data_IF_804848076756
#
_entry.id   IF_804848076756
#
_cell.length_a   1.000
_cell.length_b   1.000
_cell.length_c   1.000
_cell.angle_alpha   90.00
_cell.angle_beta   90.00
_cell.angle_gamma   90.00
#
_symmetry.space_group_name_H-M   'P 1'
#
loop_
_entity.id
_entity.type
_entity.pdbx_description
1 polymer ?
#
# COMPACT_ATOMS: atom_id res chain seq x y z
N UNK A 1 4.49 -5.25 25.57
CA UNK A 1 4.36 -4.04 24.95
C UNK A 1 5.15 -2.69 25.32
N UNK A 2 5.74 -2.34 24.32
CA UNK A 2 7.04 -0.84 24.50
C UNK A 2 5.82 0.04 23.91
N UNK A 3 6.03 1.15 25.44
CA UNK A 3 4.74 1.95 25.44
C UNK A 3 6.23 3.13 24.29
N UNK A 4 5.54 3.31 23.80
CA UNK A 4 5.26 4.83 22.95
C UNK A 4 5.79 6.31 23.49
N UNK A 5 6.89 6.74 23.46
CA UNK A 5 7.31 7.53 24.22
C UNK A 5 7.10 9.33 23.42
N UNK A 6 6.91 10.05 24.99
CA UNK A 6 6.22 11.41 24.98
C UNK A 6 7.37 12.25 23.65
N UNK A 7 9.01 11.96 23.25
CA UNK A 7 9.40 12.09 22.63
C UNK A 7 9.02 11.51 20.80
N UNK A 8 8.39 10.30 20.71
CA UNK A 8 7.87 9.69 19.34
C UNK A 8 7.16 10.69 18.71
N UNK A 9 6.19 10.74 19.90
CA UNK A 9 5.22 11.19 19.51
C UNK A 9 5.48 13.22 19.37
N UNK A 10 6.49 13.65 19.86
CA UNK A 10 7.09 14.92 19.62
C UNK A 10 7.63 15.13 18.14
N UNK A 11 8.16 14.22 17.48
CA UNK A 11 8.82 13.88 16.07
C UNK A 11 7.92 13.48 15.09
N UNK A 12 6.99 13.03 15.53
CA UNK A 12 5.31 12.30 14.83
C UNK A 12 4.87 14.16 14.82
N UNK A 13 4.58 14.83 15.83
CA UNK A 13 4.07 16.13 15.65
C UNK A 13 4.71 17.23 14.70
N UNK A 14 6.00 16.96 14.61
CA UNK A 14 6.73 17.73 13.62
C UNK A 14 6.37 17.36 11.96
N UNK A 15 6.06 16.74 12.00
CA UNK A 15 5.84 15.79 10.31
C UNK A 15 4.20 15.64 9.99
N UNK A 16 3.54 15.62 11.30
CA UNK A 16 2.01 16.10 11.25
C UNK A 16 2.12 17.69 11.33
N UNK A 17 2.68 18.20 11.79
CA UNK A 17 3.01 19.95 11.18
C UNK A 17 2.81 20.06 10.26
N UNK A 18 4.14 19.51 8.81
CA UNK A 18 4.14 19.65 7.49
C UNK A 18 2.99 19.38 6.39
N UNK A 19 2.13 17.91 6.90
CA UNK A 19 1.00 18.06 7.15
C UNK A 19 -0.40 18.44 7.08
N UNK A 20 -0.02 19.24 8.52
CA UNK A 20 -0.97 19.59 8.89
C UNK A 20 -1.55 20.42 8.77
N UNK A 21 -0.64 21.45 8.06
CA UNK A 21 -1.00 23.27 7.40
C UNK A 21 -2.71 23.22 6.37
N UNK A 22 -2.08 22.08 6.34
CA UNK A 22 -3.32 21.34 4.73
C UNK A 22 -4.11 20.33 4.54
N UNK A 23 -3.60 19.40 5.31
CA UNK A 23 -5.04 18.21 5.37
C UNK A 23 -5.29 18.15 6.97
N UNK A 24 -5.00 18.77 8.12
CA UNK A 24 -5.60 17.75 9.24
C UNK A 24 -7.06 18.56 9.88
N UNK A 25 -7.13 20.17 9.14
CA UNK A 25 -8.16 20.30 9.26
C UNK A 25 -9.12 20.12 7.78
N UNK A 26 -9.20 18.50 7.36
CA UNK A 26 -9.92 18.43 5.93
C UNK A 26 -10.35 16.99 6.51
N UNK A 27 -9.94 16.41 7.31
CA UNK A 27 -10.89 15.21 7.70
C UNK A 27 -10.26 14.26 9.02
N UNK A 28 -10.92 14.85 9.72
CA UNK A 28 -10.63 14.15 11.38
C UNK A 28 -10.10 12.90 11.50
N UNK A 29 -10.91 11.65 10.37
CA UNK A 29 -11.16 10.01 9.97
C UNK A 29 -9.65 9.98 9.82
N UNK A 30 -9.01 10.78 9.37
CA UNK A 30 -7.24 10.58 9.45
C UNK A 30 -6.28 10.57 10.56
N UNK A 31 -6.60 11.18 11.73
CA UNK A 31 -5.93 11.40 13.02
C UNK A 31 -5.09 9.72 13.17
N UNK A 32 -6.21 8.48 13.36
CA UNK A 32 -5.84 7.47 14.11
C UNK A 32 -4.64 6.65 12.68
N UNK A 33 -5.37 7.07 11.07
CA UNK A 33 -3.94 6.70 10.72
C UNK A 33 -2.82 7.27 10.33
N UNK A 34 -2.56 8.57 10.64
CA UNK A 34 -1.60 8.69 11.35
C UNK A 34 -0.59 8.69 12.43
N UNK A 35 -1.16 8.43 13.31
CA UNK A 35 -0.76 7.79 14.39
C UNK A 35 0.31 6.60 14.23
N UNK A 36 -0.63 5.77 13.44
CA UNK A 36 -0.07 4.49 13.84
C UNK A 36 1.05 4.51 12.37
N UNK A 37 1.23 5.45 11.43
CA UNK A 37 2.30 5.36 10.59
C UNK A 37 3.49 6.21 11.49
N UNK A 38 3.09 7.05 12.43
CA UNK A 38 4.49 7.62 13.25
C UNK A 38 5.09 6.11 13.97
N UNK A 39 4.04 4.83 14.95
CA UNK A 39 4.13 3.74 15.24
C UNK A 39 5.04 2.57 14.43
N UNK A 40 4.39 2.88 13.01
CA UNK A 40 5.39 1.67 12.19
C UNK A 40 6.93 2.48 11.54
N UNK A 41 7.01 3.96 11.77
CA UNK A 41 8.66 4.56 11.67
C UNK A 41 9.03 4.16 12.75
N UNK A 42 9.07 3.90 14.50
CA UNK A 42 9.28 3.30 15.39
C UNK A 42 9.92 2.06 15.35
N UNK A 43 8.41 1.31 14.68
CA UNK A 43 9.06 -0.39 14.97
C UNK A 43 10.57 -0.71 13.98
N UNK A 44 10.33 -0.04 12.51
CA UNK A 44 11.14 0.04 11.64
C UNK A 44 12.68 0.38 12.09
N UNK A 45 12.87 1.40 12.59
CA UNK A 45 13.81 2.00 13.32
C UNK A 45 14.77 1.13 14.30
N UNK A 46 13.49 0.75 15.39
CA UNK A 46 14.01 -0.90 16.38
C UNK A 46 14.23 -1.85 16.10
N UNK A 47 14.26 -2.74 14.44
CA UNK A 47 14.70 -3.77 14.25
C UNK A 47 16.06 -3.71 13.67
N UNK A 48 16.63 -5.31 13.85
CA UNK A 48 17.47 -5.63 12.71
C UNK A 48 17.01 -5.11 11.24
N UNK A 49 18.47 -4.91 10.96
CA UNK A 49 18.09 -5.19 8.99
C UNK A 49 18.05 -5.60 8.32
N UNK A 50 17.28 -6.87 8.71
CA UNK A 50 16.23 -8.00 7.95
C UNK A 50 15.17 -8.00 8.39
N UNK A 51 14.87 -7.72 9.68
CA UNK A 51 13.76 -7.27 10.51
C UNK A 51 12.60 -5.81 10.06
N UNK A 52 13.47 -5.13 9.82
CA UNK A 52 13.59 -3.56 8.97
C UNK A 52 12.65 -3.91 8.23
N UNK A 53 13.80 -4.41 7.03
CA UNK A 53 13.30 -4.93 5.48
C UNK A 53 11.81 -5.88 5.62
N UNK A 54 11.63 -6.64 6.33
CA UNK A 54 10.85 -8.14 6.43
C UNK A 54 9.32 -6.81 6.67
N UNK A 55 9.66 -6.16 7.94
CA UNK A 55 8.44 -5.17 8.33
C UNK A 55 8.06 -4.22 7.71
N UNK A 56 8.87 -3.81 6.98
CA UNK A 56 8.22 -2.37 5.83
C UNK A 56 7.71 -3.60 5.27
N UNK A 57 7.82 -4.48 4.09
CA UNK A 57 7.39 -5.11 3.18
C UNK A 57 5.96 -5.66 3.66
N UNK A 58 5.93 -5.94 4.48
CA UNK A 58 4.75 -6.82 5.97
C UNK A 58 3.17 -5.59 5.39
N UNK A 59 3.87 -4.18 5.37
CA UNK A 59 3.45 -3.13 6.14
C UNK A 59 2.54 -2.84 4.17
N UNK A 60 3.61 -2.58 3.39
CA UNK A 60 3.50 -2.20 2.13
C UNK A 60 2.71 -2.94 1.55
N UNK A 61 2.77 -4.03 1.71
CA UNK A 61 1.29 -5.29 1.45
C UNK A 61 0.15 -5.38 1.84
N UNK A 62 0.16 -5.04 3.04
CA UNK A 62 -0.88 -4.84 4.05
C UNK A 62 -1.65 -3.97 2.86
N UNK A 63 -0.73 -2.49 3.20
CA UNK A 63 -1.70 -1.12 2.37
C UNK A 63 -1.86 -1.38 1.32
N UNK A 64 -1.07 -2.32 0.09
CA UNK A 64 -1.50 -2.30 -1.29
C UNK A 64 -2.60 -2.97 -1.44
N UNK A 65 -2.72 -4.34 -0.40
CA UNK A 65 -4.44 -4.94 -0.77
C UNK A 65 -5.60 -3.89 -0.14
N UNK A 66 -5.44 -2.91 0.96
CA UNK A 66 -6.29 -2.04 1.39
C UNK A 66 -6.57 -1.03 -0.32
N UNK A 67 -5.65 -0.46 -0.23
CA UNK A 67 -5.87 0.14 -1.83
C UNK A 67 -6.42 -0.77 -2.90
N UNK A 68 -6.26 -1.78 -3.20
CA UNK A 68 -7.01 -2.76 -4.15
C UNK A 68 -8.49 -2.69 -3.57
N UNK A 69 -8.92 -3.24 -2.89
CA UNK A 69 -10.32 -3.68 -1.89
C UNK A 69 -11.10 -1.83 -2.07
N UNK A 70 -10.45 -1.04 -2.04
CA UNK A 70 -10.60 0.55 -1.93
C UNK A 70 -11.46 0.53 -3.25
N UNK A 71 -10.35 0.18 -4.50
CA UNK A 71 -11.12 -0.15 -5.84
C UNK A 71 -11.85 -1.25 -6.58
N UNK A 72 -11.66 -2.36 -6.03
CA UNK A 72 -11.89 -3.47 -6.38
C UNK A 72 -13.84 -3.57 -6.44
N UNK A 73 -14.30 -4.15 -7.04
CA UNK A 73 -15.57 -4.75 -6.31
C UNK A 73 -15.78 -5.97 -6.10
N UNK A 74 -15.93 -6.72 -4.80
CA UNK A 74 -15.87 -7.60 -4.34
C UNK A 74 -16.68 -8.23 -3.58
N UNK A 75 -17.76 -9.06 -2.98
CA UNK A 75 -18.00 -9.65 -1.54
C UNK A 75 -16.94 -10.19 -0.78
N UNK A 76 -16.82 -10.04 0.48
CA UNK A 76 -16.41 -10.19 1.28
C UNK A 76 -15.66 -12.33 1.10
N UNK A 77 -16.74 -12.80 0.76
CA UNK A 77 -15.91 -14.28 -0.24
C UNK A 77 -15.16 -14.55 -1.44
N UNK A 78 -15.54 -13.09 -2.02
CA UNK A 78 -14.57 -13.13 -2.93
C UNK A 78 -13.06 -12.29 -2.96
N UNK A 79 -13.27 -11.12 -2.20
CA UNK A 79 -11.74 -10.93 -1.51
C UNK A 79 -11.20 -11.79 -0.84
N UNK A 80 -11.96 -12.30 -0.02
CA UNK A 80 -11.02 -13.86 0.90
C UNK A 80 -10.21 -15.22 -0.11
N UNK A 81 -10.90 -15.34 -1.57
CA UNK A 81 -10.19 -16.02 -2.48
C UNK A 81 -9.22 -15.29 -3.06
N UNK A 82 -9.40 -14.12 -3.52
CA UNK A 82 -8.99 -13.43 -4.25
C UNK A 82 -7.27 -12.78 -3.73
N UNK A 83 -7.59 -12.73 -2.39
CA UNK A 83 -6.20 -12.31 -2.07
C UNK A 83 -5.84 -13.21 -0.88
N UNK A 84 -6.12 -14.45 -1.41
CA UNK A 84 -5.71 -16.30 -0.48
C UNK A 84 -4.42 -16.16 -0.90
N UNK A 85 -3.05 -16.62 -0.34
CA UNK A 85 -2.14 -17.32 -0.88
C UNK A 85 -1.79 -17.44 -2.19
N UNK A 86 -2.12 -18.33 -2.03
CA UNK A 86 -3.13 -19.12 -3.52
C UNK A 86 -3.72 -18.73 -4.74
N UNK A 87 -4.43 -17.55 -4.11
CA UNK A 87 -4.86 -16.30 -5.05
C UNK A 87 -4.32 -15.52 -5.72
N UNK A 88 -5.30 -14.98 -7.24
CA UNK A 88 -4.48 -14.09 -7.90
C UNK A 88 -3.88 -12.76 -7.83
N UNK A 89 -4.06 -12.32 -6.59
CA UNK A 89 -3.45 -11.35 -6.00
C UNK A 89 -2.90 -11.62 -4.44
N UNK A 90 -2.09 -12.81 -4.37
CA UNK A 90 -2.08 -13.80 -2.94
C UNK A 90 -0.58 -13.14 -2.82
N UNK A 91 0.53 -12.80 -3.77
CA UNK A 91 1.67 -12.17 -3.49
C UNK A 91 1.61 -10.57 -3.67
N UNK A 92 2.68 -10.30 -3.38
CA UNK A 92 3.27 -8.71 -2.94
C UNK A 92 3.29 -8.22 -4.55
N UNK A 93 4.21 -9.11 -5.58
CA UNK A 93 4.34 -8.81 -6.58
C UNK A 93 3.08 -8.56 -7.65
N UNK A 94 1.73 -9.39 -7.43
CA UNK A 94 0.88 -9.67 -8.13
C UNK A 94 -0.13 -8.18 -7.96
N UNK A 95 0.53 -7.73 -6.65
CA UNK A 95 -0.65 -6.54 -5.63
C UNK A 95 0.65 -5.65 -6.44
N UNK A 96 1.22 -5.36 -6.71
CA UNK A 96 2.13 -4.08 -6.93
C UNK A 96 1.79 -4.23 -8.42
N UNK A 97 2.03 -5.47 -9.40
CA UNK A 97 1.34 -5.13 -10.91
C UNK A 97 -0.03 -4.70 -11.07
N UNK A 98 -1.06 -5.47 -10.18
CA UNK A 98 -2.81 -4.90 -10.31
C UNK A 98 -2.51 -3.42 -10.10
N UNK A 99 -2.16 -3.23 -9.13
CA UNK A 99 -2.32 -2.15 -8.36
C UNK A 99 -1.66 -0.60 -9.29
N UNK A 100 -0.68 -1.19 -10.04
CA UNK A 100 0.08 -0.43 -11.34
C UNK A 100 -0.86 -0.03 -12.48
N UNK A 101 -1.29 -1.41 -12.95
CA UNK A 101 -2.17 -1.53 -14.23
C UNK A 101 -3.32 -0.79 -14.10
N UNK A 102 -4.11 -0.99 -12.76
CA UNK A 102 -5.58 -0.06 -12.40
C UNK A 102 -5.20 1.36 -12.01
N UNK A 103 -4.31 2.08 -12.14
CA UNK A 103 -3.85 3.69 -11.81
C UNK A 103 -4.08 3.98 -10.41
N UNK A 104 -3.57 2.69 -9.50
CA UNK A 104 -3.67 3.16 -7.99
C UNK A 104 -2.46 3.64 -7.30
N UNK A 105 -1.39 3.78 -8.21
CA UNK A 105 -0.15 3.61 -8.21
C UNK A 105 0.87 4.43 -9.49
N UNK A 106 1.42 5.32 -8.96
CA UNK A 106 2.79 5.77 -9.95
C UNK A 106 3.68 4.88 -10.64
N UNK A 107 4.23 5.51 -11.75
CA UNK A 107 5.44 4.15 -12.19
C UNK A 107 6.93 4.67 -10.84
N UNK A 108 6.83 5.38 -10.37
CA UNK A 108 7.78 5.77 -9.42
C UNK A 108 7.70 4.95 -8.21
N UNK A 109 6.46 4.99 -7.80
CA UNK A 109 6.39 4.32 -6.75
C UNK A 109 6.23 2.38 -6.72
N UNK A 110 5.50 1.90 -8.55
CA UNK A 110 5.76 1.07 -8.58
C UNK A 110 7.26 0.36 -8.61
N UNK A 111 7.98 1.39 -9.25
CA UNK A 111 9.59 0.90 -9.21
C UNK A 111 10.69 0.51 -8.10
N UNK A 112 9.91 1.89 -6.92
CA UNK A 112 10.38 1.22 -5.62
C UNK A 112 9.89 0.31 -5.22
N UNK A 113 8.53 0.06 -4.87
CA UNK A 113 8.20 -1.32 -4.53
C UNK A 113 8.70 -2.68 -5.08
N UNK A 114 9.01 -2.53 -6.35
CA UNK A 114 9.89 -3.63 -7.11
C UNK A 114 11.10 -3.63 -6.83
N UNK A 115 12.25 -2.49 -6.37
CA UNK A 115 13.59 -2.31 -6.05
C UNK A 115 13.34 -2.84 -4.27
N UNK A 116 12.14 -2.69 -3.55
CA UNK A 116 12.23 -3.07 -2.19
C UNK A 116 11.87 -4.71 -1.80
N UNK A 117 10.65 -5.22 -2.84
CA UNK A 117 10.41 -6.42 -2.80
C UNK A 117 12.04 -7.30 -3.10
N UNK A 118 12.38 -6.49 -4.38
CA UNK A 118 13.95 -7.34 -4.76
C UNK A 118 14.84 -7.02 -3.54
N UNK A 119 15.03 -6.29 -2.04
CA UNK A 119 15.20 -6.29 -1.63
C UNK A 119 14.71 -7.44 -0.13
N UNK A 120 13.75 -7.22 -0.35
CA UNK A 120 13.45 -8.90 0.77
C UNK A 120 13.37 -9.89 0.28
N UNK A 121 13.74 -10.28 -1.00
CA UNK A 121 14.27 -11.14 -1.51
C UNK A 121 15.55 -11.73 -1.22
N UNK A 122 16.74 -10.80 -1.02
CA UNK A 122 18.09 -10.82 -0.68
C UNK A 122 17.91 -10.96 0.63
N UNK A 123 17.45 -10.29 1.93
CA UNK A 123 17.31 -10.41 3.13
C UNK A 123 16.39 -12.24 3.49
N UNK A 124 15.45 -11.94 2.81
CA UNK A 124 14.60 -13.39 3.00
C UNK A 124 15.65 -14.75 2.91
N UNK A 125 16.45 -14.99 1.86
CA UNK A 125 17.09 -16.04 1.19
C UNK A 125 18.69 -15.89 1.45
N UNK A 126 19.04 -15.32 2.20
CA UNK A 126 20.69 -14.71 2.59
C UNK A 126 20.71 -15.76 3.30
N UNK A 127 21.81 -16.88 3.85
CA UNK A 127 21.84 -17.80 4.78
C UNK A 127 23.35 -17.07 5.70
N UNK A 128 23.88 -16.19 5.09
CA UNK A 128 24.67 -15.11 5.84
C UNK A 128 24.40 -14.05 6.88
N UNK A 129 24.63 -13.47 8.45
CA UNK A 129 24.17 -12.37 8.30
C UNK A 129 24.45 -11.04 6.94
N UNK A 130 23.05 -10.38 6.75
CA UNK A 130 23.26 -9.45 5.15
C UNK A 130 22.84 -7.84 6.16
N UNK A 131 23.93 -7.10 5.88
CA UNK A 131 23.12 -5.59 6.37
C UNK A 131 22.63 -4.71 5.05
N UNK A 132 21.97 -3.96 5.23
CA UNK A 132 21.71 -2.49 4.41
C UNK A 132 23.04 -1.82 3.91
N UNK A 133 23.88 -1.77 4.53
CA UNK A 133 25.51 -1.29 3.97
C UNK A 133 25.89 -2.22 2.77
N UNK A 134 25.65 -3.07 3.15
CA UNK A 134 26.18 -4.46 2.11
C UNK A 134 26.09 -3.77 0.66
N UNK A 135 27.30 -4.18 -0.45
CA UNK A 135 27.40 -3.06 -1.65
C UNK A 135 25.97 -3.80 -2.40
N UNK A 136 25.19 -5.17 -2.44
CA UNK A 136 23.97 -5.08 -3.37
C UNK A 136 22.32 -4.20 -2.73
N UNK A 137 22.42 -4.48 -1.43
CA UNK A 137 21.09 -3.82 -1.28
C UNK A 137 21.60 -2.42 -0.94
N UNK A 138 23.02 -2.21 -0.74
CA UNK A 138 22.92 -0.47 -0.52
C UNK A 138 22.92 0.02 -1.74
N UNK A 139 23.45 -0.36 -2.86
CA UNK A 139 23.12 0.21 -4.59
C UNK A 139 21.20 0.16 -4.95
N UNK A 140 20.93 -0.80 -4.26
CA UNK A 140 19.06 -0.83 -4.82
C UNK A 140 18.63 0.19 -3.98
N UNK A 141 18.82 0.82 -2.88
CA UNK A 141 18.54 1.43 -1.63
C UNK A 141 19.20 2.97 -2.13
N UNK A 142 19.80 3.01 -3.24
CA UNK A 142 20.44 4.25 -3.59
C UNK A 142 19.85 4.44 -5.29
N UNK A 143 18.89 3.44 -5.93
CA UNK A 143 18.37 4.04 -6.73
C UNK A 143 16.91 4.12 -6.18
N UNK A 144 16.50 4.46 -5.41
CA UNK A 144 15.16 4.78 -4.54
C UNK A 144 14.54 5.96 -5.38
N UNK A 145 13.82 6.40 -5.43
CA UNK A 145 13.36 7.46 -6.41
C UNK A 145 12.42 8.45 -5.72
N UNK A 146 11.71 7.87 -4.61
CA UNK A 146 10.36 8.54 -3.71
C UNK A 146 11.32 9.01 -2.11
N UNK A 147 12.98 9.25 -2.11
CA UNK A 147 13.38 10.23 -1.08
C UNK A 147 12.92 11.23 -1.22
N UNK A 148 12.39 11.87 -0.70
CA UNK A 148 11.65 13.59 -0.92
C UNK A 148 12.87 14.45 0.44
N UNK A 149 13.18 13.47 1.25
CA UNK A 149 14.40 14.27 1.87
C UNK A 149 15.53 13.90 1.61
N UNK A 150 16.41 14.22 0.88
CA UNK A 150 17.57 14.33 0.93
C UNK A 150 18.86 14.86 1.38
N UNK A 151 19.16 14.01 2.25
CA UNK A 151 20.47 14.33 3.47
C UNK A 151 21.66 14.29 3.14
N UNK A 152 22.55 15.00 2.93
CA UNK A 152 23.58 15.14 2.93
C UNK A 152 24.38 13.84 3.87
N UNK A 153 25.41 12.82 3.59
CA UNK A 153 26.02 11.80 3.81
C UNK A 153 24.64 10.72 4.76
N UNK A 154 23.61 10.52 4.45
CA UNK A 154 22.42 9.69 4.94
C UNK A 154 22.86 8.40 4.36
N UNK A 155 22.47 7.44 5.86
CA UNK A 155 22.93 5.87 5.53
C UNK A 155 21.99 5.25 4.72
N UNK A 156 22.47 4.26 3.77
CA UNK A 156 21.34 3.46 3.68
C UNK A 156 20.14 2.55 4.45
N UNK A 157 20.16 2.52 5.70
CA UNK A 157 19.28 2.29 6.52
C UNK A 157 17.88 3.61 6.24
N UNK A 158 18.03 4.22 7.15
CA UNK A 158 17.77 5.77 6.82
C UNK A 158 17.08 5.56 5.44
N UNK A 159 17.82 5.84 4.56
CA UNK A 159 17.15 6.25 3.52
C UNK A 159 16.11 5.31 3.15
N UNK A 160 16.34 3.97 3.22
CA UNK A 160 15.41 2.79 3.25
C UNK A 160 14.45 3.34 4.14
N UNK A 161 14.51 3.52 5.43
CA UNK A 161 13.27 3.54 6.29
C UNK A 161 12.70 5.29 5.64
N UNK A 162 13.37 6.03 5.35
CA UNK A 162 12.16 7.16 5.02
C UNK A 162 11.61 6.44 3.62
N UNK A 163 12.31 6.30 2.91
CA UNK A 163 10.92 6.10 1.99
C UNK A 163 9.94 4.83 1.70
N UNK A 164 9.85 3.87 2.59
CA UNK A 164 9.31 3.22 2.91
C UNK A 164 8.06 3.49 3.62
N UNK A 165 8.27 4.49 4.32
CA UNK A 165 7.59 5.27 5.66
C UNK A 165 7.03 6.34 4.72
N UNK A 166 7.50 6.70 3.77
CA UNK A 166 6.81 8.00 2.97
C UNK A 166 5.66 7.25 1.81
N UNK A 167 5.84 6.10 1.58
CA UNK A 167 4.98 5.22 0.28
C UNK A 167 3.89 4.97 1.61
N UNK A 168 4.41 4.22 2.59
CA UNK A 168 3.31 3.52 3.39
C UNK A 168 1.83 4.58 3.93
N UNK A 169 3.43 6.15 3.95
CA UNK A 169 1.69 7.73 4.36
C UNK A 169 1.12 7.85 3.65
N UNK A 170 1.28 7.99 2.30
CA UNK A 170 1.12 8.32 0.88
C UNK A 170 -0.20 7.47 0.76
N UNK A 171 0.03 6.33 0.72
CA UNK A 171 -0.25 5.18 0.00
C UNK A 171 -1.86 5.03 0.83
N UNK A 172 -1.24 4.81 2.17
CA UNK A 172 -2.46 4.98 3.04
C UNK A 172 -3.66 6.22 3.50
N UNK A 173 -3.06 7.41 3.04
CA UNK A 173 -3.77 8.21 2.79
C UNK A 173 -5.06 8.46 1.76
N UNK A 174 -4.26 7.74 0.47
CA UNK A 174 -4.75 7.66 -0.43
C UNK A 174 -6.12 6.19 -0.56
N UNK A 175 -5.93 5.31 0.22
CA UNK A 175 -6.24 4.30 0.31
C UNK A 175 -7.85 4.58 1.03
N UNK A 176 -8.04 5.67 2.76
CA UNK A 176 -9.14 6.09 2.93
C UNK A 176 -9.43 7.41 2.29
N UNK A 177 -8.89 7.98 1.28
CA UNK A 177 -9.51 9.28 0.64
C UNK A 177 -10.39 8.40 -0.45
N UNK A 178 -10.18 7.57 -1.06
CA UNK A 178 -10.88 6.61 -2.08
C UNK A 178 -12.22 5.68 -1.07
N UNK A 179 -12.13 5.27 -0.28
CA UNK A 179 -13.29 4.85 0.59
C UNK A 179 -13.80 5.94 1.17
N UNK A 180 -13.81 7.21 1.46
CA UNK A 180 -14.33 8.09 1.91
C UNK A 180 -15.52 8.75 0.77
N UNK A 181 -14.60 9.15 -0.37
CA UNK A 181 -15.27 9.18 -2.29
C UNK A 181 -16.81 7.98 -2.14
N UNK A 182 -16.19 6.84 -2.19
CA UNK A 182 -17.18 5.51 -2.13
C UNK A 182 -18.10 5.78 -1.34
N UNK A 183 -17.90 5.90 -0.14
CA UNK A 183 -19.65 6.70 1.30
C UNK A 183 -20.01 7.92 1.08
N UNK A 184 -19.41 8.74 -0.08
CA UNK A 184 -20.50 9.83 0.05
C UNK A 184 -21.19 10.00 -1.84
N UNK A 185 -20.45 9.29 -2.40
CA UNK A 185 -20.92 8.78 -3.68
C UNK A 185 -22.61 8.44 -3.73
N UNK A 186 -23.42 8.74 -3.73
CA UNK A 186 -25.11 8.24 -3.56
C UNK A 186 -25.08 6.80 -4.61
N UNK A 187 -24.02 6.50 -4.69
CA UNK A 187 -24.26 4.85 -5.77
C UNK A 187 -23.24 4.30 -5.29
N UNK A 188 -22.58 3.54 -4.45
CA UNK A 188 -22.07 2.09 -4.53
C UNK A 188 -22.27 1.17 -5.73
N UNK A 189 -21.47 1.42 -6.62
CA UNK A 189 -21.38 0.37 -7.61
C UNK A 189 -21.58 -0.81 -6.95
N UNK A 190 -23.31 -1.19 -6.20
CA UNK A 190 -23.16 -2.64 -5.86
C UNK A 190 -23.35 -3.73 -7.08
N UNK A 191 -21.34 -4.56 -6.40
CA UNK A 191 -21.90 -5.81 -7.45
C UNK A 191 -23.27 -6.63 -7.40
N UNK A 192 -24.01 -6.33 -6.57
CA UNK A 192 -25.52 -7.18 -7.02
C UNK A 192 -26.42 -6.37 -8.28
N UNK A 193 -26.24 -5.01 -8.10
CA UNK A 193 -26.59 -4.10 -8.82
C UNK A 193 -26.10 -4.47 -10.48
N UNK A 194 -25.17 -4.77 -10.54
CA UNK A 194 -24.12 -4.58 -11.82
C UNK A 194 -24.24 -5.97 -12.12
N UNK A 195 -23.81 -7.19 -11.42
CA UNK A 195 -24.36 -8.53 -11.78
C UNK A 195 -25.92 -8.21 -12.78
N UNK A 196 -26.83 -7.25 -11.88
CA UNK A 196 -28.39 -7.76 -12.10
C UNK A 196 -28.91 -7.04 -13.72
N UNK A 197 -27.74 -5.74 -13.64
CA UNK A 197 -27.88 -4.76 -14.88
C UNK A 197 -27.22 -6.10 -16.15
N UNK A 198 -26.31 -7.06 -16.01
CA UNK A 198 -25.16 -8.06 -16.16
C UNK A 198 -26.53 -9.00 -16.93
N UNK A 199 -27.05 -9.72 -15.60
CA UNK A 199 -27.85 -10.54 -16.07
C UNK A 199 -29.39 -10.19 -16.97
N UNK A 200 -30.02 -8.68 -16.77
CA UNK A 200 -31.04 -8.15 -17.39
C UNK A 200 -30.88 -8.29 -18.67
N UNK A 201 -29.76 -7.73 -19.10
CA UNK A 201 -28.89 -7.53 -19.95
C UNK A 201 -28.92 -8.80 -21.16
N UNK A 202 -28.13 -9.92 -20.65
CA UNK A 202 -28.23 -11.22 -20.79
C UNK A 202 -29.15 -11.97 -21.21
N UNK A 203 -30.53 -11.62 -20.17
CA UNK A 203 -31.94 -12.20 -20.53
C UNK A 203 -32.84 -11.48 -21.72
N UNK A 204 -32.02 -10.29 -21.90
CA UNK A 204 -32.55 -9.42 -23.06
C UNK A 204 -32.01 -9.90 -24.43
N UNK A 205 -31.26 -9.97 -24.46
CA UNK A 205 -30.39 -10.46 -25.71
C UNK A 205 -30.76 -11.85 -25.92
N UNK A 206 -31.03 -13.07 -24.74
CA UNK A 206 -31.54 -13.79 -25.08
C UNK A 206 -33.10 -13.94 -25.45
N UNK A 207 -34.42 -12.86 -25.13
CA UNK A 207 -35.22 -12.90 -25.73
C UNK A 207 -35.30 -12.49 -27.24
N UNK A 208 -34.68 -11.78 -27.46
CA UNK A 208 -34.54 -11.25 -28.86
C UNK A 208 -33.66 -12.38 -29.99
N UNK A 209 -32.96 -13.07 -29.32
CA UNK A 209 -32.21 -14.21 -29.97
C UNK A 209 -33.63 -15.26 -30.41
N UNK A 210 -34.64 -16.12 -29.48
CA UNK A 210 -35.61 -16.30 -29.87
C UNK A 210 -36.99 -15.98 -31.15
N UNK A 211 -36.63 -14.50 -31.44
CA UNK A 211 -37.13 -13.67 -32.50
C UNK A 211 -36.90 -13.36 -33.74
N UNK A 212 -35.45 -14.17 -33.98
CA UNK A 212 -34.65 -14.45 -35.30
C UNK A 212 -34.07 -16.24 -35.37
N UNK A 213 -35.40 -16.87 -35.65
CA UNK A 213 -34.55 -18.45 -36.14
C UNK A 213 -33.33 -18.11 -37.22
N UNK A 214 -32.01 -18.59 -36.70
CA UNK A 214 -31.50 -19.28 -37.96
C UNK A 214 -32.09 -20.26 -39.37
#
# INVERSE_FOLDING_TARGET
MNKVTPESILKAKLLIEVLSEKLIDVEPDLEPFLYNTARVREQLINESDRGCVILAVSFLETILTDLLKGKLIGSKKHFKNLFDFSGPLGTFSSKIKMSYSIGLISESEKTDLENIRSLRNIFAHSPNPTTLDDNEPKKIIEELKLDIRKRENDTPRRKFISVTWYIISVMGITSKLEKLKYNRTDAPIDINTEKENRQALISELKSVDKDFPF
#
